data_IF_059825129643
#
_entry.id   IF_059825129643
#
_cell.length_a   1.000
_cell.length_b   1.000
_cell.length_c   1.000
_cell.angle_alpha   90.00
_cell.angle_beta   90.00
_cell.angle_gamma   90.00
#
_symmetry.space_group_name_H-M   'P 1'
#
loop_
_entity.id
_entity.type
_entity.pdbx_description
1 polymer ?
#
# COMPACT_ATOMS: atom_id res chain seq x y z
N UNK A 1 -30.22 -25.39 28.62
CA UNK A 1 -30.53 -25.68 27.33
C UNK A 1 -29.08 -25.78 26.47
N UNK A 2 -28.35 -26.76 25.88
CA UNK A 2 -27.36 -26.68 25.27
C UNK A 2 -26.63 -25.79 24.30
N UNK A 3 -25.39 -24.94 24.29
CA UNK A 3 -25.38 -23.98 23.37
C UNK A 3 -24.71 -24.67 21.54
N UNK A 4 -26.04 -24.89 20.84
CA UNK A 4 -25.35 -24.73 19.73
C UNK A 4 -23.76 -24.78 19.29
N UNK A 5 -22.86 -25.61 19.03
CA UNK A 5 -21.84 -25.51 18.32
C UNK A 5 -21.73 -25.21 17.23
N UNK A 6 -21.31 -23.70 16.75
CA UNK A 6 -21.57 -23.23 15.08
C UNK A 6 -20.68 -23.85 14.73
N UNK A 7 -20.46 -24.32 13.12
CA UNK A 7 -19.15 -24.47 12.55
C UNK A 7 -18.60 -23.61 12.25
N UNK A 8 -17.61 -22.98 11.68
CA UNK A 8 -16.85 -22.27 11.28
C UNK A 8 -16.96 -21.26 10.14
N UNK A 9 -17.82 -22.00 9.24
CA UNK A 9 -18.57 -20.98 8.40
C UNK A 9 -19.96 -20.51 8.78
N UNK A 10 -21.06 -21.15 9.73
CA UNK A 10 -21.69 -20.60 10.72
C UNK A 10 -21.32 -18.80 11.61
N UNK A 11 -19.97 -19.50 12.09
CA UNK A 11 -19.28 -17.92 12.61
C UNK A 11 -18.67 -16.62 11.56
N UNK A 12 -18.69 -17.53 10.54
CA UNK A 12 -18.40 -16.31 9.44
C UNK A 12 -19.04 -15.46 9.16
N UNK A 13 -20.15 -16.58 8.93
CA UNK A 13 -22.01 -15.90 8.31
C UNK A 13 -22.47 -14.40 9.53
N UNK A 14 -22.35 -15.60 10.60
CA UNK A 14 -22.46 -14.44 11.91
C UNK A 14 -21.62 -13.14 11.93
N UNK A 15 -20.06 -13.31 11.38
CA UNK A 15 -19.52 -12.33 11.92
C UNK A 15 -19.98 -11.10 10.78
N UNK A 16 -20.16 -11.92 9.75
CA UNK A 16 -20.36 -10.91 8.57
C UNK A 16 -21.89 -10.00 8.16
N UNK A 17 -22.62 -10.64 9.07
CA UNK A 17 -23.79 -10.13 9.21
C UNK A 17 -23.54 -9.14 10.51
N UNK A 18 -22.84 -9.24 11.36
CA UNK A 18 -22.37 -8.13 12.41
C UNK A 18 -21.52 -6.96 11.90
N UNK A 19 -21.17 -6.98 10.77
CA UNK A 19 -20.73 -5.62 10.28
C UNK A 19 -21.59 -4.93 9.58
N UNK A 20 -22.48 -5.09 9.28
CA UNK A 20 -23.67 -4.27 8.53
C UNK A 20 -24.05 -3.09 9.90
N UNK A 21 -23.58 -3.71 11.22
CA UNK A 21 -23.92 -2.36 12.36
C UNK A 21 -22.66 -1.48 11.95
N UNK A 22 -22.17 -2.05 11.67
CA UNK A 22 -20.54 -0.79 12.33
C UNK A 22 -20.45 -0.44 10.88
N UNK A 23 -20.37 1.01 10.09
CA UNK A 23 -20.40 1.80 9.41
C UNK A 23 -18.95 2.30 9.07
N UNK A 24 -18.08 1.02 8.72
CA UNK A 24 -16.73 0.74 8.41
C UNK A 24 -17.02 -0.10 7.05
N UNK A 25 -16.03 0.11 5.97
CA UNK A 25 -15.87 -0.76 4.76
C UNK A 25 -15.31 -1.46 5.39
N UNK A 26 -15.62 -3.19 5.41
CA UNK A 26 -15.04 -4.22 5.48
C UNK A 26 -14.89 -5.39 3.83
N UNK A 27 -13.74 -5.89 4.00
CA UNK A 27 -13.68 -7.11 2.86
C UNK A 27 -13.65 -8.32 3.31
N UNK A 28 -13.65 -9.67 2.58
CA UNK A 28 -13.24 -10.49 3.67
C UNK A 28 -12.49 -11.23 1.83
N UNK A 29 -11.02 -11.54 2.60
CA UNK A 29 -10.05 -12.28 1.67
C UNK A 29 -9.85 -13.95 2.09
N UNK A 30 -10.39 -14.54 0.96
CA UNK A 30 -10.80 -15.94 0.68
C UNK A 30 -9.40 -16.45 0.41
N UNK A 31 -8.72 -17.52 0.73
CA UNK A 31 -7.34 -17.93 0.31
C UNK A 31 -7.92 -19.88 -0.04
N UNK A 32 -8.00 -20.66 -1.12
CA UNK A 32 -7.63 -21.65 -1.10
C UNK A 32 -6.98 -22.85 -1.54
N UNK A 33 -6.30 -22.89 0.10
CA UNK A 33 -5.34 -23.85 0.07
C UNK A 33 -5.87 -25.25 -0.22
N UNK A 34 -7.07 -25.78 0.37
CA UNK A 34 -7.75 -26.95 -0.15
C UNK A 34 -7.47 -27.71 -2.23
N UNK A 35 -7.01 -25.91 -2.97
CA UNK A 35 -6.79 -26.61 -4.16
C UNK A 35 -5.44 -27.06 -4.84
N UNK A 36 -4.71 -26.90 -3.54
CA UNK A 36 -3.22 -27.45 -3.97
C UNK A 36 -3.03 -28.60 -3.75
N UNK A 37 -1.86 -29.26 -4.23
CA UNK A 37 -1.08 -30.58 -4.35
C UNK A 37 -1.28 -31.49 -2.77
N UNK A 38 -2.12 -32.16 -2.23
CA UNK A 38 -1.74 -32.83 -1.21
C UNK A 38 -0.19 -32.44 -0.13
N UNK A 39 0.70 -32.62 -0.57
CA UNK A 39 2.02 -32.13 -0.03
C UNK A 39 1.64 -30.71 0.29
N UNK A 40 1.52 -30.06 -0.04
CA UNK A 40 0.83 -28.17 0.55
C UNK A 40 0.37 -27.71 1.54
N UNK A 41 -0.89 -29.05 1.89
CA UNK A 41 -1.95 -28.88 2.94
C UNK A 41 -1.65 -29.46 3.84
N UNK A 42 -0.63 -29.59 4.46
CA UNK A 42 0.07 -30.53 5.69
C UNK A 42 -0.60 -29.50 6.78
N UNK A 43 -0.49 -29.62 7.91
CA UNK A 43 -0.67 -28.57 9.28
C UNK A 43 0.74 -27.62 9.20
N UNK A 44 1.96 -27.91 8.60
CA UNK A 44 3.20 -27.03 8.54
C UNK A 44 2.76 -26.01 8.14
N UNK A 45 2.46 -26.45 7.43
CA UNK A 45 1.90 -25.23 5.47
C UNK A 45 0.34 -24.66 6.37
N UNK A 46 -0.03 -25.16 6.79
CA UNK A 46 -1.14 -24.10 7.34
C UNK A 46 -0.97 -23.17 8.26
N UNK A 47 0.20 -23.73 9.34
CA UNK A 47 1.08 -22.66 10.56
C UNK A 47 1.42 -21.74 9.94
N UNK A 48 2.59 -22.21 8.89
CA UNK A 48 3.14 -20.71 8.01
C UNK A 48 2.36 -19.82 7.59
N UNK A 49 1.41 -20.06 6.72
CA UNK A 49 0.11 -19.44 5.76
C UNK A 49 -0.21 -18.59 7.21
N UNK A 50 -0.57 -19.03 8.27
CA UNK A 50 -1.46 -18.18 9.76
C UNK A 50 -0.60 -17.18 9.74
N UNK A 51 0.76 -17.73 10.21
CA UNK A 51 1.60 -16.75 10.34
C UNK A 51 1.88 -15.47 9.66
N UNK A 52 1.80 -15.86 7.96
CA UNK A 52 1.53 -14.55 7.28
C UNK A 52 0.84 -13.64 7.45
N UNK A 53 -0.76 -13.92 8.07
CA UNK A 53 -1.47 -12.89 8.31
C UNK A 53 -1.31 -12.51 9.99
N UNK A 54 -0.65 -12.22 10.39
CA UNK A 54 -0.07 -12.48 12.01
C UNK A 54 0.08 -10.91 12.23
N UNK A 55 0.70 -9.98 11.28
CA UNK A 55 0.40 -8.63 11.21
C UNK A 55 -0.73 -7.97 10.71
N UNK A 56 -1.59 -8.16 10.16
CA UNK A 56 -2.90 -7.92 10.44
C UNK A 56 -3.83 -8.16 11.64
N UNK A 57 -3.55 -9.85 12.17
CA UNK A 57 -4.30 -9.60 13.07
C UNK A 57 -3.87 -9.18 14.48
N UNK A 58 -2.21 -8.34 14.78
CA UNK A 58 -2.35 -7.59 15.80
C UNK A 58 -2.48 -6.43 15.61
N UNK A 59 -2.98 -5.76 14.40
CA UNK A 59 -2.94 -3.84 14.21
C UNK A 59 -3.89 -3.86 13.38
N UNK A 60 -4.99 -4.86 13.06
CA UNK A 60 -6.08 -4.58 12.24
C UNK A 60 -7.68 -4.52 13.07
N UNK A 61 -8.48 -4.27 12.32
CA UNK A 61 -10.36 -5.05 13.07
C UNK A 61 -9.93 -6.38 11.73
N UNK A 62 -9.16 -7.02 12.35
CA UNK A 62 -9.05 -8.40 11.69
C UNK A 62 -9.45 -9.56 12.12
N UNK A 63 -9.95 -10.54 11.43
CA UNK A 63 -10.27 -11.90 12.20
C UNK A 63 -9.86 -13.15 11.30
N UNK A 64 -9.04 -14.05 10.98
CA UNK A 64 -8.61 -14.95 10.17
C UNK A 64 -9.44 -16.43 10.72
N UNK A 65 -10.21 -17.11 9.55
CA UNK A 65 -11.00 -18.23 10.28
C UNK A 65 -10.13 -19.14 8.99
N UNK A 66 -9.76 -20.43 9.83
CA UNK A 66 -9.85 -21.64 9.22
C UNK A 66 -10.96 -22.35 8.30
N UNK A 67 -11.59 -22.35 7.62
CA UNK A 67 -12.48 -22.84 7.02
C UNK A 67 -12.83 -24.56 6.91
N UNK A 68 -13.68 -25.41 7.06
CA UNK A 68 -13.60 -26.83 7.39
C UNK A 68 -12.96 -27.72 6.09
N UNK A 69 -12.74 -26.88 4.88
CA UNK A 69 -11.49 -27.57 4.00
C UNK A 69 -10.33 -27.02 4.07
N UNK A 70 -9.89 -26.41 4.94
CA UNK A 70 -8.45 -25.66 5.45
C UNK A 70 -8.41 -24.71 4.43
N UNK A 71 -9.40 -24.05 4.21
CA UNK A 71 -9.69 -22.65 3.30
C UNK A 71 -8.97 -21.70 4.18
N UNK A 72 -8.22 -20.12 3.83
CA UNK A 72 -8.70 -19.03 5.03
C UNK A 72 -9.21 -18.19 4.42
N UNK A 73 -10.26 -17.85 5.35
CA UNK A 73 -11.02 -16.67 5.25
C UNK A 73 -10.81 -15.31 6.31
N UNK A 74 -10.26 -14.23 5.31
CA UNK A 74 -10.05 -13.11 6.57
C UNK A 74 -10.89 -11.81 6.67
N UNK A 75 -11.49 -11.36 7.30
CA UNK A 75 -12.23 -10.33 7.63
C UNK A 75 -11.36 -9.42 7.96
N UNK A 76 -11.89 -8.54 7.63
CA UNK A 76 -10.75 -6.77 7.96
C UNK A 76 -11.30 -6.07 7.41
N UNK A 77 -11.02 -4.51 7.84
CA UNK A 77 -11.33 -3.54 7.14
C UNK A 77 -10.35 -2.85 5.73
N UNK A 78 -10.83 -1.70 5.29
CA UNK A 78 -10.57 -1.50 4.15
C UNK A 78 -9.25 -1.04 3.92
N UNK A 79 -8.74 -0.31 5.01
CA UNK A 79 -7.57 0.18 4.50
C UNK A 79 -5.96 -0.56 4.86
N UNK A 80 -5.99 -1.98 5.00
CA UNK A 80 -4.75 -2.84 5.17
C UNK A 80 -4.82 -3.27 3.76
N UNK A 81 -5.48 -2.34 2.24
CA UNK A 81 -5.39 -3.67 1.48
C UNK A 81 -3.98 -3.52 0.46
N UNK A 82 -3.35 -2.78 1.01
CA UNK A 82 -1.57 -2.92 0.68
C UNK A 82 -1.25 -3.99 0.99
N UNK A 83 -1.65 -4.19 2.70
CA UNK A 83 -0.91 -5.27 2.93
C UNK A 83 -1.42 -6.38 2.56
N UNK A 84 -2.80 -6.53 2.60
CA UNK A 84 -3.14 -7.42 2.18
C UNK A 84 -2.62 -8.47 0.63
N UNK A 85 -2.26 -7.64 0.28
CA UNK A 85 -1.56 -7.56 -1.11
C UNK A 85 -0.09 -8.17 -1.23
N UNK A 86 0.49 -7.92 -0.49
CA UNK A 86 1.94 -8.06 -0.06
C UNK A 86 1.99 -10.07 0.41
N UNK A 87 0.59 -9.66 1.96
CA UNK A 87 0.50 -11.39 2.32
C UNK A 87 0.30 -11.64 1.33
N UNK A 88 -0.92 -11.84 0.57
CA UNK A 88 -1.22 -12.32 -0.51
C UNK A 88 -0.11 -13.33 -1.87
N UNK A 89 0.99 -11.87 -1.98
CA UNK A 89 2.09 -11.62 -2.73
C UNK A 89 2.73 -13.28 -1.75
N UNK A 90 3.24 -13.24 -0.86
CA UNK A 90 3.99 -14.28 -0.14
C UNK A 90 3.56 -15.65 0.17
N UNK A 91 2.09 -15.43 0.53
CA UNK A 91 1.10 -17.11 0.39
C UNK A 91 1.23 -17.62 -1.20
N UNK A 92 1.19 -17.03 -1.91
CA UNK A 92 1.60 -17.42 -3.56
C UNK A 92 2.84 -17.97 -3.66
N UNK A 93 3.75 -17.06 -3.24
CA UNK A 93 5.25 -17.38 -3.04
C UNK A 93 5.78 -18.52 -2.47
N UNK A 94 5.16 -18.71 -1.38
CA UNK A 94 4.99 -20.13 -0.71
C UNK A 94 5.15 -21.45 -1.31
N UNK A 95 4.01 -20.85 -1.78
CA UNK A 95 3.34 -22.64 -3.04
C UNK A 95 3.96 -22.17 -4.47
N UNK A 96 4.44 -21.38 -4.68
CA UNK A 96 5.35 -21.23 -6.08
C UNK A 96 5.16 -22.12 -6.96
N UNK A 97 5.67 -23.31 -6.31
CA UNK A 97 6.15 -24.52 -7.37
C UNK A 97 5.06 -25.30 -7.25
N UNK A 98 3.89 -25.42 -6.45
CA UNK A 98 2.73 -26.26 -6.78
C UNK A 98 2.23 -26.01 -8.10
N UNK A 99 1.88 -26.87 -8.92
CA UNK A 99 1.01 -26.81 -10.25
C UNK A 99 -0.08 -26.42 -10.38
N UNK A 100 -0.95 -25.56 -9.00
CA UNK A 100 -2.29 -25.38 -8.72
C UNK A 100 -1.56 -23.79 -9.29
N UNK A 101 -0.70 -23.50 -8.45
CA UNK A 101 -0.51 -22.08 -8.60
C UNK A 101 0.43 -21.61 -10.01
N UNK A 102 1.19 -22.24 -10.43
CA UNK A 102 1.96 -22.19 -11.84
C UNK A 102 0.85 -22.44 -12.72
N UNK A 103 0.09 -22.75 -12.97
CA UNK A 103 -1.07 -23.33 -13.85
C UNK A 103 -2.49 -22.96 -13.99
N UNK A 104 -2.76 -21.84 -13.01
CA UNK A 104 -3.89 -21.11 -12.52
C UNK A 104 -3.40 -19.34 -12.63
N UNK A 105 -4.89 -18.63 -13.44
CA UNK A 105 -4.61 -16.94 -12.31
C UNK A 105 -5.05 -17.06 -11.16
N UNK A 106 -4.36 -16.14 -10.66
CA UNK A 106 -3.89 -16.01 -9.17
C UNK A 106 -5.52 -15.73 -8.81
N UNK A 107 -6.95 -15.23 -9.57
CA UNK A 107 -8.08 -15.57 -8.30
C UNK A 107 -8.44 -16.48 -8.48
N UNK A 108 -8.13 -17.55 -8.79
CA UNK A 108 -8.53 -19.13 -8.72
C UNK A 108 -7.94 -19.45 -7.35
N UNK A 109 -6.87 -19.07 -7.24
CA UNK A 109 -6.32 -19.37 -5.53
C UNK A 109 -6.87 -18.29 -4.56
N UNK A 110 -6.86 -17.10 -4.52
CA UNK A 110 -7.34 -16.00 -3.51
C UNK A 110 -8.28 -15.00 -4.27
N UNK A 111 -9.50 -14.95 -3.46
CA UNK A 111 -10.48 -13.60 -3.96
C UNK A 111 -10.78 -12.74 -2.76
N UNK A 112 -11.38 -11.59 -3.24
CA UNK A 112 -11.25 -10.05 -2.15
C UNK A 112 -12.76 -9.91 -2.24
N UNK A 113 -13.81 -10.33 -1.51
CA UNK A 113 -15.02 -9.69 -1.61
C UNK A 113 -14.68 -8.42 -0.85
N UNK A 114 -15.60 -7.22 -1.64
CA UNK A 114 -15.58 -6.08 -1.07
C UNK A 114 -17.44 -5.83 0.02
N UNK A 115 -17.23 -6.49 0.56
CA UNK A 115 -18.56 -6.37 1.47
C UNK A 115 -19.36 -5.23 1.36
N UNK A 116 -19.53 -4.51 0.90
CA UNK A 116 -20.33 -2.98 0.53
C UNK A 116 -20.74 -3.50 -0.96
N UNK A 117 -20.57 -4.13 -1.58
CA UNK A 117 -21.39 -4.34 -2.86
C UNK A 117 -21.17 -6.69 -3.28
N UNK A 118 -20.44 -7.54 -2.61
CA UNK A 118 -20.44 -8.38 -2.61
C UNK A 118 -20.74 -9.41 -1.14
N UNK A 119 -21.62 -8.70 -0.42
CA UNK A 119 -21.54 -9.46 0.71
C UNK A 119 -22.85 -10.77 0.64
N UNK A 120 -23.80 -10.73 -0.36
CA UNK A 120 -24.30 -11.69 -0.66
C UNK A 120 -23.80 -13.21 -1.38
N UNK A 121 -22.75 -12.44 -2.47
CA UNK A 121 -21.97 -13.22 -3.07
C UNK A 121 -20.94 -14.36 -1.66
N UNK A 122 -20.44 -13.42 -0.87
CA UNK A 122 -19.23 -14.43 0.06
C UNK A 122 -20.61 -15.60 1.09
N UNK A 123 -22.07 -14.80 1.09
CA UNK A 123 -22.82 -15.42 2.12
C UNK A 123 -23.04 -16.68 1.22
N UNK A 124 -23.73 -16.50 -0.06
CA UNK A 124 -24.07 -17.82 -0.57
C UNK A 124 -22.74 -18.64 -0.93
N UNK A 125 -21.64 -18.35 -0.88
CA UNK A 125 -20.21 -19.21 -0.89
C UNK A 125 -20.42 -20.00 0.23
N UNK A 126 -20.30 -19.39 1.40
CA UNK A 126 -20.02 -20.36 2.55
C UNK A 126 -21.20 -21.34 3.30
N UNK A 127 -22.33 -20.74 2.58
CA UNK A 127 -23.84 -21.75 2.41
C UNK A 127 -23.39 -22.99 1.68
N UNK A 128 -22.87 -22.66 0.39
CA UNK A 128 -22.29 -23.78 -0.30
C UNK A 128 -21.93 -24.87 -0.11
N UNK A 129 -20.17 -24.20 0.52
CA UNK A 129 -19.65 -24.85 1.60
C UNK A 129 -20.12 -25.82 2.72
N UNK A 130 -20.92 -25.49 3.51
CA UNK A 130 -21.73 -25.66 4.77
C UNK A 130 -22.46 -27.11 4.07
N UNK A 131 -23.07 -27.13 2.75
CA UNK A 131 -23.88 -28.10 2.55
C UNK A 131 -22.64 -29.41 1.55
N UNK A 132 -21.79 -29.49 1.71
CA UNK A 132 -20.55 -30.60 1.27
C UNK A 132 -20.58 -31.44 2.45
N UNK A 133 -20.75 -32.61 2.00
CA UNK A 133 -20.48 -33.33 2.58
C UNK A 133 -19.09 -33.75 2.97
N UNK A 134 -18.66 -33.89 4.23
CA UNK A 134 -17.09 -33.68 5.16
C UNK A 134 -16.39 -35.38 4.42
N UNK A 135 -15.30 -35.27 4.43
CA UNK A 135 -14.72 -36.43 4.56
C UNK A 135 -13.84 -36.54 6.26
N UNK A 136 -14.39 -37.55 7.34
CA UNK A 136 -14.20 -37.92 8.32
C UNK A 136 -12.47 -37.57 8.73
N UNK A 137 -11.82 -36.53 9.29
CA UNK A 137 -10.81 -36.66 9.75
C UNK A 137 -10.65 -36.08 11.44
N UNK A 138 -10.36 -36.36 12.14
CA UNK A 138 -10.48 -35.98 14.12
C UNK A 138 -9.77 -34.83 13.91
N UNK A 139 -10.47 -34.17 13.87
CA UNK A 139 -10.28 -32.60 14.78
C UNK A 139 -9.18 -32.41 16.29
N UNK A 140 -8.13 -32.38 15.31
CA UNK A 140 -7.11 -31.23 16.68
C UNK A 140 -7.37 -29.81 16.76
N UNK A 141 -8.39 -29.92 17.38
CA UNK A 141 -9.41 -28.19 17.58
C UNK A 141 -7.89 -27.30 18.01
N UNK A 142 -7.52 -26.61 17.10
CA UNK A 142 -7.02 -25.33 17.03
C UNK A 142 -8.08 -24.37 18.09
N UNK A 143 -7.63 -23.92 19.20
CA UNK A 143 -8.39 -23.38 20.07
C UNK A 143 -8.64 -21.95 19.45
N UNK A 144 -9.73 -21.26 18.35
CA UNK A 144 -9.41 -20.64 18.23
C UNK A 144 -9.48 -19.24 19.19
N UNK A 145 -8.86 -18.76 19.51
CA UNK A 145 -8.78 -17.66 20.84
C UNK A 145 -9.70 -16.39 19.91
N UNK A 146 -10.66 -16.47 19.42
CA UNK A 146 -11.33 -15.62 18.77
C UNK A 146 -11.13 -14.15 19.71
N UNK A 147 -10.69 -13.34 19.73
CA UNK A 147 -11.07 -12.10 20.82
C UNK A 147 -12.35 -11.20 20.04
N UNK A 148 -13.12 -10.61 21.00
CA UNK A 148 -13.97 -10.23 20.33
C UNK A 148 -13.79 -9.16 19.45
N UNK A 149 -14.90 -9.14 17.93
CA UNK A 149 -14.17 -8.17 16.88
C UNK A 149 -13.64 -6.88 17.67
N UNK A 150 -12.85 -6.18 17.47
CA UNK A 150 -12.23 -5.33 18.14
C UNK A 150 -13.25 -3.53 17.52
N UNK A 151 -14.38 -2.88 18.66
CA UNK A 151 -14.58 -2.56 18.01
C UNK A 151 -13.88 -0.98 17.66
N UNK A 152 -14.68 -0.80 15.77
CA UNK A 152 -13.85 0.65 15.74
C UNK A 152 -14.52 1.69 15.47
N UNK A 153 -13.55 2.74 15.93
CA UNK A 153 -14.17 3.82 16.43
C UNK A 153 -14.19 5.01 15.52
N UNK A 154 -14.84 5.92 15.11
CA UNK A 154 -14.78 6.87 13.97
C UNK A 154 -13.99 8.09 14.62
N UNK A 155 -13.33 8.96 13.65
CA UNK A 155 -12.48 9.64 14.13
C UNK A 155 -13.44 10.95 14.89
N UNK A 156 -13.21 11.39 16.18
CA UNK A 156 -13.99 12.52 16.84
C UNK A 156 -12.71 13.32 16.98
N UNK A 157 -13.19 14.87 17.09
CA UNK A 157 -12.28 15.93 17.77
C UNK A 157 -11.35 15.60 18.97
N UNK A 158 -11.61 14.74 20.31
CA UNK A 158 -11.20 14.31 21.32
C UNK A 158 -10.24 12.77 20.90
N UNK A 159 -10.62 12.09 20.30
CA UNK A 159 -9.70 11.11 20.10
C UNK A 159 -8.74 11.75 19.05
N UNK A 160 -8.72 12.77 17.95
CA UNK A 160 -7.78 13.04 16.60
C UNK A 160 -6.61 13.91 18.14
N UNK A 161 -7.38 14.47 19.08
CA UNK A 161 -6.49 15.39 19.63
C UNK A 161 -5.15 14.47 20.89
N UNK A 162 -6.15 13.12 21.13
CA UNK A 162 -4.92 12.66 21.79
C UNK A 162 -3.59 11.96 21.26
N UNK A 163 -4.24 11.73 19.42
CA UNK A 163 -3.44 10.95 18.41
C UNK A 163 -2.30 11.93 18.50
N UNK A 164 -2.79 13.41 18.07
CA UNK A 164 -1.92 14.32 17.57
C UNK A 164 -0.99 14.64 18.67
N UNK A 165 -1.30 14.47 20.21
CA UNK A 165 -0.70 14.53 21.26
C UNK A 165 0.74 13.28 21.57
N UNK A 166 0.22 11.79 21.25
CA UNK A 166 0.63 10.94 21.07
C UNK A 166 1.91 10.93 20.03
N UNK A 167 1.53 11.22 18.63
CA UNK A 167 2.31 11.95 18.22
C UNK A 167 3.67 12.59 18.23
N UNK A 168 3.40 13.95 18.76
CA UNK A 168 4.38 14.36 19.20
C UNK A 168 5.01 14.08 20.51
N UNK A 169 5.23 13.53 21.20
CA UNK A 169 5.72 12.52 22.44
C UNK A 169 6.72 11.28 21.39
N UNK A 170 6.61 10.82 19.64
CA UNK A 170 6.80 10.08 19.53
C UNK A 170 8.30 10.35 18.64
N UNK A 171 8.97 9.48 18.07
CA UNK A 171 9.94 9.71 17.17
C UNK A 171 9.01 9.79 15.47
N UNK A 172 8.22 10.49 15.37
CA UNK A 172 7.82 10.73 14.17
C UNK A 172 8.42 10.65 12.86
N UNK A 173 9.86 10.60 12.99
CA UNK A 173 10.36 10.16 11.23
C UNK A 173 10.43 8.42 11.56
N UNK A 174 10.29 7.86 12.39
CA UNK A 174 10.30 6.48 12.31
C UNK A 174 9.20 6.10 11.48
N UNK A 175 8.39 6.72 11.16
CA UNK A 175 7.00 6.41 10.61
C UNK A 175 7.48 7.10 8.78
N UNK A 176 8.65 7.93 8.58
CA UNK A 176 8.71 8.56 7.22
C UNK A 176 9.58 7.31 6.20
N UNK A 177 8.71 7.25 5.27
CA UNK A 177 9.10 6.17 4.21
C UNK A 177 9.70 7.17 2.61
N UNK A 178 10.47 6.12 2.44
CA UNK A 178 10.55 6.87 0.73
C UNK A 178 10.04 5.25 -0.88
N UNK A 179 10.10 5.82 -1.12
CA UNK A 179 9.49 4.79 -2.47
C UNK A 179 10.32 5.18 -3.44
N UNK A 180 10.68 4.58 -4.57
CA UNK A 180 11.61 4.74 -5.71
C UNK A 180 10.64 4.68 -6.82
N UNK A 181 10.12 5.73 -7.52
CA UNK A 181 10.15 6.04 -8.87
C UNK A 181 11.32 5.79 -9.93
N UNK A 182 10.74 4.45 -10.78
CA UNK A 182 12.35 4.14 -11.78
C UNK A 182 11.38 4.08 -12.99
N UNK A 183 12.29 4.33 -13.77
CA UNK A 183 12.55 4.16 -15.17
C UNK A 183 12.57 2.61 -15.86
N UNK A 184 11.96 2.31 -16.94
CA UNK A 184 12.57 1.28 -17.23
C UNK A 184 12.63 1.15 -18.74
N UNK A 185 13.77 1.71 -19.15
CA UNK A 185 13.71 1.34 -21.01
C UNK A 185 13.97 0.15 -21.66
N UNK A 186 13.94 0.13 -22.90
CA UNK A 186 13.42 -0.45 -23.58
C UNK A 186 15.23 -1.15 -23.44
N UNK A 187 15.99 -0.65 -23.59
CA UNK A 187 17.75 -0.94 -23.45
C UNK A 187 18.02 -1.96 -22.42
N UNK A 188 16.95 -2.14 -21.26
CA UNK A 188 17.25 -2.65 -20.19
C UNK A 188 18.00 -1.78 -18.80
N UNK A 189 18.55 -0.48 -19.26
CA UNK A 189 19.12 0.07 -18.09
C UNK A 189 17.95 0.79 -17.60
N UNK A 190 17.86 0.47 -16.37
CA UNK A 190 16.85 1.11 -15.49
C UNK A 190 17.31 2.19 -14.36
N UNK A 191 16.43 3.35 -14.45
CA UNK A 191 17.05 4.16 -13.96
C UNK A 191 16.36 4.87 -12.96
N UNK A 192 16.35 4.98 -11.75
CA UNK A 192 15.58 5.86 -10.66
C UNK A 192 15.62 7.26 -11.35
N UNK A 193 14.30 7.95 -10.81
CA UNK A 193 13.94 8.97 -11.36
C UNK A 193 14.04 10.04 -10.33
N UNK A 194 13.29 9.90 -9.26
CA UNK A 194 13.10 10.54 -7.79
C UNK A 194 12.19 9.51 -7.00
N UNK A 195 12.82 9.84 -5.66
CA UNK A 195 12.27 9.52 -4.19
C UNK A 195 11.60 10.28 -4.08
N UNK A 196 10.27 9.18 -3.54
CA UNK A 196 8.60 10.18 -3.15
C UNK A 196 8.93 9.63 -1.36
N UNK A 197 8.75 11.20 -0.97
CA UNK A 197 8.94 10.75 0.64
C UNK A 197 7.33 10.98 1.18
N UNK A 198 7.03 9.99 2.32
CA UNK A 198 5.75 10.20 3.17
C UNK A 198 5.86 9.45 3.75
N UNK A 199 4.75 10.40 4.98
CA UNK A 199 4.74 9.36 6.21
C UNK A 199 3.74 8.12 6.30
N UNK A 200 3.85 7.23 7.16
CA UNK A 200 3.07 5.99 6.18
C UNK A 200 1.95 5.98 7.63
N UNK A 201 0.75 6.17 6.47
CA UNK A 201 -0.53 6.42 7.95
C UNK A 201 -0.80 4.68 8.38
N UNK A 202 -0.56 3.53 7.54
CA UNK A 202 -0.85 2.62 8.31
C UNK A 202 0.15 2.07 9.43
N UNK A 203 1.34 2.92 9.49
CA UNK A 203 2.04 2.65 10.67
C UNK A 203 1.52 3.12 11.95
N UNK A 204 1.13 4.86 11.46
CA UNK A 204 0.75 5.56 12.65
C UNK A 204 -0.41 5.03 13.08
N UNK A 205 -1.38 4.66 11.98
CA UNK A 205 -2.61 3.94 12.42
C UNK A 205 -2.17 2.63 13.54
N UNK A 206 -1.68 1.83 12.79
CA UNK A 206 -1.06 0.43 14.13
C UNK A 206 -0.25 0.88 15.27
N UNK A 207 0.54 2.40 14.81
CA UNK A 207 0.99 1.99 16.54
C UNK A 207 0.53 3.07 17.37
N UNK A 208 -0.55 4.10 17.36
CA UNK A 208 -1.26 4.88 18.05
C UNK A 208 -2.54 4.86 18.26
N UNK A 209 -3.02 4.18 17.25
CA UNK A 209 -4.70 4.26 16.73
C UNK A 209 -5.14 2.70 15.97
N UNK A 210 -5.00 1.92 16.33
CA UNK A 210 -5.51 0.51 15.93
C UNK A 210 -7.26 0.47 15.67
N UNK A 211 -7.38 0.99 16.70
CA UNK A 211 -9.09 0.93 16.88
C UNK A 211 -9.98 1.96 16.37
N UNK A 212 -8.92 3.02 15.55
CA UNK A 212 -9.56 4.45 15.13
C UNK A 212 -9.73 4.26 13.50
N UNK A 213 -11.17 4.70 12.77
CA UNK A 213 -11.35 4.69 11.11
C UNK A 213 -10.88 6.41 11.02
N UNK A 214 -8.97 6.13 10.96
CA UNK A 214 -8.76 7.78 10.76
C UNK A 214 -9.69 8.50 9.17
N UNK A 215 -10.24 7.50 8.52
CA UNK A 215 -10.79 8.09 7.26
C UNK A 215 -12.45 8.70 7.27
N UNK A 216 -12.80 8.26 8.68
CA UNK A 216 -13.96 8.40 8.49
C UNK A 216 -14.62 9.40 8.68
N UNK A 217 -13.95 11.22 9.16
CA UNK A 217 -14.08 12.43 9.17
C UNK A 217 -12.97 13.01 8.07
N UNK A 218 -13.64 13.54 6.99
CA UNK A 218 -12.34 14.10 6.48
C UNK A 218 -11.77 15.29 6.94
N UNK A 219 -12.39 16.51 7.23
CA UNK A 219 -11.58 17.30 7.93
C UNK A 219 -10.94 17.12 8.79
N UNK A 220 -11.30 15.84 9.91
CA UNK A 220 -10.22 15.67 11.40
C UNK A 220 -9.17 15.11 10.37
N UNK A 221 -9.36 14.36 9.32
CA UNK A 221 -8.26 13.21 8.65
C UNK A 221 -7.05 14.67 8.27
N UNK A 222 -7.88 15.35 7.20
CA UNK A 222 -6.51 17.05 6.37
C UNK A 222 -6.11 16.85 7.95
N UNK A 223 -6.92 17.58 9.08
CA UNK A 223 -5.98 18.17 10.08
C UNK A 223 -5.11 16.99 10.63
N UNK A 224 -4.80 15.83 10.57
CA UNK A 224 -4.31 14.75 10.81
C UNK A 224 -2.89 14.99 10.07
N UNK A 225 -3.13 14.92 8.74
CA UNK A 225 -2.06 14.97 7.78
C UNK A 225 -1.25 16.15 7.57
N UNK A 226 -2.30 17.36 7.77
CA UNK A 226 -1.48 18.84 7.77
C UNK A 226 -0.68 18.78 8.83
N UNK A 227 -0.97 17.98 10.16
CA UNK A 227 0.11 18.01 11.27
C UNK A 227 1.18 17.07 10.90
N UNK A 228 0.89 16.39 10.09
CA UNK A 228 2.27 15.24 10.22
C UNK A 228 3.27 15.85 8.69
N UNK A 229 2.74 16.48 7.75
CA UNK A 229 3.10 17.33 6.65
C UNK A 229 4.33 18.25 7.21
N UNK A 230 4.02 19.31 8.04
CA UNK A 230 4.84 20.02 9.34
C UNK A 230 5.98 19.30 9.81
N UNK A 231 5.73 18.51 10.51
CA UNK A 231 6.55 17.79 11.22
C UNK A 231 7.63 16.66 10.39
N UNK A 232 7.00 15.84 9.49
CA UNK A 232 7.98 15.89 7.85
C UNK A 232 8.74 16.75 7.83
N UNK A 233 8.22 18.05 7.24
CA UNK A 233 8.97 19.08 6.93
C UNK A 233 10.08 19.91 7.38
N UNK A 234 9.94 19.93 9.38
CA UNK A 234 10.49 19.96 10.27
C UNK A 234 11.91 19.30 10.12
N UNK A 235 11.40 17.77 9.90
CA UNK A 235 12.51 16.98 10.23
C UNK A 235 13.63 16.64 8.97
N UNK A 236 12.77 17.22 7.89
CA UNK A 236 13.67 17.24 6.53
C UNK A 236 15.19 18.37 6.74
N UNK A 237 14.39 19.72 7.81
CA UNK A 237 15.36 20.59 7.54
C UNK A 237 16.01 20.20 8.93
N UNK A 238 16.09 20.10 9.78
CA UNK A 238 16.82 19.60 10.92
C UNK A 238 17.63 18.69 10.88
N UNK A 239 17.30 17.34 9.75
CA UNK A 239 18.23 16.88 9.65
C UNK A 239 18.95 16.89 8.59
N UNK A 240 18.75 18.08 7.83
CA UNK A 240 19.69 18.64 6.54
C UNK A 240 19.15 17.63 5.23
N UNK A 241 18.28 17.09 5.75
CA UNK A 241 17.79 15.85 4.06
C UNK A 241 17.81 16.91 3.16
N UNK A 242 17.56 17.87 2.91
CA UNK A 242 17.87 18.50 1.67
C UNK A 242 19.35 18.65 0.78
N UNK A 243 20.13 17.26 0.96
CA UNK A 243 21.42 17.47 0.47
C UNK A 243 21.09 15.77 -0.24
N UNK A 244 19.75 15.63 -0.93
CA UNK A 244 20.14 14.42 -1.67
C UNK A 244 20.81 14.42 -2.81
N UNK A 245 21.35 13.49 -2.96
CA UNK A 245 21.77 13.50 -4.35
C UNK A 245 21.15 13.75 -5.81
N UNK A 246 19.30 13.29 -5.37
CA UNK A 246 18.42 12.64 -6.41
C UNK A 246 17.07 13.96 -6.31
N UNK A 247 16.20 13.80 -7.10
CA UNK A 247 14.74 14.97 -7.17
C UNK A 247 14.44 13.85 -6.10
N UNK A 248 13.56 14.74 -5.24
CA UNK A 248 12.75 13.96 -4.00
C UNK A 248 11.56 14.74 -4.37
N UNK A 249 9.87 13.73 -4.17
CA UNK A 249 8.90 14.37 -4.36
C UNK A 249 8.70 14.19 -3.02
N UNK A 250 7.78 15.29 -2.40
CA UNK A 250 7.07 15.06 -1.24
C UNK A 250 5.47 14.86 -0.62
N UNK A 251 4.70 14.05 -0.56
CA UNK A 251 3.32 13.85 -0.65
C UNK A 251 2.94 14.94 0.64
N UNK A 252 2.32 15.66 -0.14
CA UNK A 252 1.74 16.65 0.85
C UNK A 252 0.39 17.69 0.83
N UNK A 253 -0.57 17.87 1.64
CA UNK A 253 -1.46 18.54 1.73
C UNK A 253 -1.52 19.89 1.06
N UNK A 254 -2.29 20.37 -0.24
CA UNK A 254 -2.06 21.59 -0.70
C UNK A 254 -2.33 22.88 0.76
N UNK A 255 -2.79 22.54 1.42
CA UNK A 255 -2.34 23.66 2.45
C UNK A 255 -1.03 23.63 3.09
N UNK A 256 -0.59 22.39 3.25
CA UNK A 256 1.02 22.73 3.51
C UNK A 256 2.30 23.40 2.67
N UNK A 257 1.35 23.89 1.83
CA UNK A 257 2.38 24.66 0.66
C UNK A 257 2.49 26.54 1.10
N UNK A 258 1.29 26.46 1.64
CA UNK A 258 0.86 27.85 1.93
C UNK A 258 1.79 28.05 3.45
N UNK A 259 2.67 27.16 3.92
CA UNK A 259 2.92 27.49 5.55
C UNK A 259 4.58 28.07 5.83
N UNK A 260 4.77 28.76 6.29
CA UNK A 260 6.03 29.21 6.56
C UNK A 260 7.58 28.06 6.48
N UNK A 261 6.87 27.00 6.97
CA UNK A 261 7.94 25.83 7.02
C UNK A 261 7.66 25.08 5.65
N UNK A 262 6.91 25.23 5.29
CA UNK A 262 7.42 25.37 3.53
C UNK A 262 8.83 26.11 2.94
N UNK A 263 8.04 27.34 3.25
CA UNK A 263 8.93 28.91 2.56
C UNK A 263 10.48 28.36 2.75
N UNK A 264 10.77 27.74 4.38
CA UNK A 264 12.03 27.44 4.32
C UNK A 264 12.33 26.57 4.48
N UNK A 265 12.14 25.37 3.78
CA UNK A 265 12.44 24.25 3.32
C UNK A 265 12.80 24.93 1.67
N UNK A 266 11.88 25.18 0.97
CA UNK A 266 12.29 25.20 -0.50
C UNK A 266 13.82 26.20 -0.47
N UNK A 267 14.12 27.09 0.54
CA UNK A 267 14.99 27.93 0.37
C UNK A 267 16.43 27.05 0.75
N UNK A 268 16.56 26.21 1.22
CA UNK A 268 17.14 24.79 1.54
C UNK A 268 17.40 23.86 0.80
N UNK A 269 16.56 23.47 -0.02
CA UNK A 269 16.91 22.08 -1.23
C UNK A 269 17.65 22.87 -2.22
N UNK A 270 19.05 22.14 -1.99
CA UNK A 270 19.89 22.39 -3.53
C UNK A 270 19.50 20.89 -4.70
N UNK A 271 18.56 20.45 -4.40
CA UNK A 271 18.20 19.36 -5.03
C UNK A 271 16.76 19.53 -6.51
N UNK A 272 16.55 18.65 -7.31
CA UNK A 272 14.82 19.08 -7.55
C UNK A 272 14.25 18.66 -6.98
N UNK A 273 13.06 19.25 -6.18
CA UNK A 273 12.05 19.28 -5.57
C UNK A 273 10.82 18.84 -6.42
N UNK A 274 9.87 17.80 -6.26
CA UNK A 274 8.69 17.31 -6.75
C UNK A 274 7.25 17.58 -5.43
N UNK A 275 6.14 18.47 -6.01
CA UNK A 275 5.25 18.45 -4.57
C UNK A 275 4.07 17.32 -5.30
N UNK A 276 3.86 16.37 -4.34
CA UNK A 276 2.61 15.26 -4.78
C UNK A 276 1.49 15.88 -4.39
N UNK A 277 0.31 15.71 -5.10
CA UNK A 277 -1.17 15.77 -4.60
C UNK A 277 -1.90 14.70 -4.71
N UNK A 278 -2.88 14.55 -3.96
CA UNK A 278 -3.56 13.86 -3.94
C UNK A 278 -4.86 14.43 -5.15
N UNK A 279 -5.37 13.49 -6.18
CA UNK A 279 -6.01 14.34 -6.85
C UNK A 279 -7.44 14.29 -6.23
N UNK A 280 -8.17 13.62 -5.21
CA UNK A 280 -9.09 14.10 -4.58
C UNK A 280 -9.42 15.31 -3.71
N UNK A 281 -8.04 15.80 -3.10
CA UNK A 281 -7.57 16.94 -2.16
C UNK A 281 -7.83 18.13 -3.37
N UNK A 282 -7.24 18.09 -4.77
CA UNK A 282 -6.86 19.30 -5.54
C UNK A 282 -8.54 19.36 -5.87
N UNK A 283 -9.43 18.57 -6.24
CA UNK A 283 -10.83 18.37 -6.42
C UNK A 283 -11.34 19.41 -5.78
N UNK A 284 -11.31 19.10 -4.38
CA UNK A 284 -11.71 19.74 -3.24
C UNK A 284 -11.14 21.45 -2.97
N UNK A 285 -10.29 21.45 -3.77
CA UNK A 285 -9.75 22.59 -3.23
C UNK A 285 -9.12 23.51 -4.25
N UNK A 286 -10.11 23.81 -5.53
CA UNK A 286 -9.00 23.78 -6.59
C UNK A 286 -8.47 25.23 -6.83
N UNK A 287 -8.82 26.49 -5.91
CA UNK A 287 -8.45 28.16 -6.06
C UNK A 287 -7.18 27.62 -5.16
N UNK A 288 -7.41 26.91 -4.10
CA UNK A 288 -5.71 26.59 -3.31
C UNK A 288 -4.85 26.16 -4.20
N UNK A 289 -5.50 25.03 -4.44
CA UNK A 289 -4.75 24.40 -6.18
C UNK A 289 -3.90 25.26 -6.74
N UNK A 290 -4.43 26.13 -7.36
CA UNK A 290 -3.93 27.01 -8.58
C UNK A 290 -2.87 28.22 -7.81
N UNK A 291 -3.01 28.37 -6.92
CA UNK A 291 -2.25 29.27 -5.67
C UNK A 291 -1.16 28.59 -5.57
N UNK A 292 -1.36 27.06 -4.94
CA UNK A 292 0.22 26.47 -5.14
C UNK A 292 0.81 26.28 -6.10
N UNK A 293 0.09 26.02 -7.48
CA UNK A 293 0.88 25.77 -8.50
C UNK A 293 1.81 27.00 -8.78
N UNK A 294 0.95 28.37 -8.83
CA UNK A 294 2.13 29.75 -9.13
C UNK A 294 2.96 29.20 -8.04
N UNK A 295 2.47 28.69 -6.94
CA UNK A 295 4.32 29.57 -5.80
C UNK A 295 5.42 28.28 -6.86
N UNK A 296 4.55 27.04 -6.43
CA UNK A 296 5.27 26.23 -6.60
C UNK A 296 6.07 26.35 -8.12
N UNK A 297 5.62 26.96 -9.39
CA UNK A 297 6.09 27.66 -10.72
C UNK A 297 7.26 28.93 -10.51
N UNK A 298 7.15 29.40 -9.64
CA UNK A 298 7.87 30.21 -9.51
C UNK A 298 8.69 29.85 -8.68
N UNK A 299 9.28 29.39 -8.28
CA UNK A 299 10.42 28.33 -7.25
C UNK A 299 11.01 27.09 -8.20
N UNK A 300 10.47 26.76 -9.14
CA UNK A 300 11.05 25.77 -9.59
C UNK A 300 10.66 24.62 -9.61
N UNK A 301 9.71 24.26 -8.43
CA UNK A 301 9.14 22.57 -7.94
C UNK A 301 8.41 22.15 -9.33
N UNK A 302 8.88 20.75 -8.90
CA UNK A 302 7.76 19.92 -10.05
C UNK A 302 6.82 19.59 -9.23
N UNK A 303 5.71 19.53 -10.01
CA UNK A 303 4.20 18.84 -9.27
C UNK A 303 3.42 17.68 -10.44
N UNK A 304 2.99 16.92 -8.83
CA UNK A 304 2.64 15.41 -9.77
C UNK A 304 1.51 15.54 -8.84
N UNK A 305 0.47 15.22 -9.77
CA UNK A 305 -0.84 14.36 -9.30
C UNK A 305 -0.83 12.98 -8.82
N UNK A 306 -1.44 12.36 -7.96
CA UNK A 306 -1.50 11.73 -7.25
C UNK A 306 -2.52 10.56 -7.21
N UNK A 307 -3.08 9.70 -7.25
CA UNK A 307 -4.54 8.70 -7.03
C UNK A 307 -5.19 8.87 -7.98
N UNK A 308 -4.95 8.75 -9.18
CA UNK A 308 -5.57 8.81 -10.51
C UNK A 308 -6.04 7.31 -10.98
N UNK A 309 -7.22 6.92 -11.13
CA UNK A 309 -7.47 5.27 -11.16
C UNK A 309 -8.62 5.57 -12.70
N UNK A 310 -9.12 4.80 -12.77
CA UNK A 310 -9.78 4.53 -14.20
C UNK A 310 -11.44 5.29 -14.12
N UNK A 311 -11.82 6.07 -13.06
CA UNK A 311 -12.94 6.86 -12.75
C UNK A 311 -12.28 8.13 -13.06
N UNK A 312 -10.77 8.67 -12.06
CA UNK A 312 -10.73 9.64 -12.73
C UNK A 312 -10.11 10.18 -14.17
N UNK A 313 -9.54 9.14 -15.05
CA UNK A 313 -9.56 9.49 -16.43
C UNK A 313 -10.76 9.36 -17.29
N UNK A 314 -11.70 8.72 -16.39
CA UNK A 314 -13.44 8.69 -17.21
C UNK A 314 -13.71 9.80 -17.03
N UNK A 315 -13.52 10.71 -16.02
CA UNK A 315 -14.67 11.60 -15.74
C UNK A 315 -14.19 12.76 -15.85
N UNK A 316 -12.45 13.23 -15.61
CA UNK A 316 -12.11 14.21 -15.33
C UNK A 316 -10.97 14.82 -16.76
N UNK A 317 -11.08 15.61 -17.24
CA UNK A 317 -10.06 16.48 -18.14
C UNK A 317 -8.95 16.98 -17.34
N UNK A 318 -8.00 16.01 -17.50
CA UNK A 318 -6.48 16.33 -16.56
C UNK A 318 -5.32 17.42 -17.08
N UNK A 319 -5.70 17.88 -18.18
CA UNK A 319 -4.80 18.80 -19.30
C UNK A 319 -4.61 19.81 -18.49
N UNK A 320 -5.53 20.28 -17.57
CA UNK A 320 -6.16 21.98 -16.88
C UNK A 320 -5.56 21.78 -15.62
N UNK A 321 -4.86 20.76 -15.00
CA UNK A 321 -3.89 20.61 -13.93
C UNK A 321 -2.58 21.25 -13.60
N UNK A 322 -1.58 20.98 -14.94
CA UNK A 322 -0.53 21.67 -15.17
C UNK A 322 0.28 20.86 -14.33
N UNK A 323 0.46 19.77 -14.01
CA UNK A 323 1.37 18.82 -13.42
C UNK A 323 2.31 17.95 -14.39
N UNK A 324 3.54 17.77 -13.94
CA UNK A 324 4.59 17.62 -14.58
C UNK A 324 4.54 16.27 -14.56
N UNK A 325 4.06 15.38 -13.42
CA UNK A 325 3.74 14.05 -13.51
C UNK A 325 2.65 13.63 -13.10
N UNK A 326 1.67 12.56 -13.20
CA UNK A 326 0.53 12.14 -13.42
C UNK A 326 0.91 10.60 -12.82
N UNK A 327 0.56 10.18 -11.88
CA UNK A 327 0.31 8.90 -10.90
C UNK A 327 -0.89 8.20 -10.93
N UNK A 328 -1.16 7.10 -12.05
CA UNK A 328 -1.94 6.20 -12.47
C UNK A 328 -2.00 5.09 -11.61
N UNK A 329 -2.68 4.69 -10.67
CA UNK A 329 -2.77 2.91 -9.79
C UNK A 329 -2.84 2.50 -10.50
N UNK A 330 -1.62 1.23 -10.41
CA UNK A 330 -2.36 0.03 -11.17
C UNK A 330 -3.56 -0.93 -10.61
N UNK A 331 -4.30 -1.29 -11.31
CA UNK A 331 -5.07 -2.60 -10.97
C UNK A 331 -5.57 -3.12 -12.44
N UNK A 332 -5.46 -4.50 -12.46
CA UNK A 332 -5.91 -5.19 -13.24
C UNK A 332 -7.25 -4.98 -14.12
N UNK A 333 -8.51 -3.93 -13.59
CA UNK A 333 -9.28 -3.91 -14.57
C UNK A 333 -8.93 -2.67 -15.57
N UNK A 334 -7.64 -2.70 -15.90
CA UNK A 334 -6.38 -1.51 -16.74
C UNK A 334 -6.88 -2.29 -18.15
N UNK A 335 -6.59 -3.75 -17.75
CA UNK A 335 -6.65 -5.02 -18.92
C UNK A 335 -7.78 -4.79 -19.72
N UNK A 336 -9.25 -4.76 -19.25
CA UNK A 336 -10.10 -4.42 -19.62
C UNK A 336 -9.88 -3.81 -21.05
N UNK A 337 -10.79 -3.83 -22.51
CA UNK A 337 -10.15 -3.47 -23.90
C UNK A 337 -10.67 -1.65 -23.19
N UNK A 338 -12.18 -2.06 -23.13
CA UNK A 338 -12.38 -0.55 -22.70
C UNK A 338 -11.93 0.65 -22.54
N UNK A 339 -11.29 0.19 -20.94
CA UNK A 339 -9.87 0.95 -19.92
C UNK A 339 -8.95 1.28 -20.62
N UNK A 340 -8.29 0.27 -21.22
CA UNK A 340 -7.07 0.03 -21.92
C UNK A 340 -7.12 0.92 -23.01
N UNK A 341 -8.22 0.63 -23.92
CA UNK A 341 -7.76 1.86 -25.50
C UNK A 341 -7.96 3.17 -24.60
N UNK A 342 -9.07 3.70 -23.48
CA UNK A 342 -8.75 5.02 -23.17
C UNK A 342 -7.70 5.41 -22.41
N UNK A 343 -6.97 4.66 -21.36
CA UNK A 343 -5.33 4.85 -21.42
C UNK A 343 -4.81 5.06 -22.52
N UNK A 344 -4.42 4.11 -23.23
CA UNK A 344 -3.36 4.20 -24.36
C UNK A 344 -4.09 5.65 -25.24
N UNK A 345 -5.60 5.90 -25.46
CA UNK A 345 -5.63 7.08 -26.07
C UNK A 345 -5.20 8.34 -25.34
N UNK A 346 -5.35 8.59 -23.89
CA UNK A 346 -4.80 9.67 -23.02
C UNK A 346 -3.37 9.77 -23.12
N UNK A 347 -2.75 9.02 -23.02
CA UNK A 347 -1.15 8.72 -23.63
C UNK A 347 -0.41 9.55 -24.71
N UNK A 348 -0.95 8.85 -25.83
CA UNK A 348 -1.15 8.95 -26.80
C UNK A 348 -1.36 10.77 -27.15
N UNK A 349 -2.07 11.56 -27.01
CA UNK A 349 -2.65 12.82 -26.53
C UNK A 349 -1.75 13.67 -25.53
N UNK A 350 -1.31 13.20 -24.52
CA UNK A 350 -0.82 13.59 -23.22
C UNK A 350 0.84 14.28 -23.42
N UNK A 351 0.95 15.34 -24.06
CA UNK A 351 2.07 15.54 -24.40
C UNK A 351 2.91 16.34 -23.31
N UNK A 352 2.39 16.81 -22.52
CA UNK A 352 2.74 17.86 -21.23
C UNK A 352 3.30 17.00 -20.04
N UNK A 353 2.62 15.46 -20.45
CA UNK A 353 2.89 14.84 -18.56
C UNK A 353 3.74 13.94 -18.80
N UNK A 354 4.49 13.62 -17.82
CA UNK A 354 5.33 12.14 -17.49
C UNK A 354 3.73 11.22 -16.62
N UNK A 355 3.44 10.27 -17.25
CA UNK A 355 3.34 9.34 -16.70
C UNK A 355 3.83 8.27 -16.12
N UNK A 356 3.18 8.33 -14.53
CA UNK A 356 3.72 7.22 -13.50
C UNK A 356 3.17 6.02 -13.24
N UNK A 357 3.25 4.70 -13.52
CA UNK A 357 2.27 3.64 -12.98
C UNK A 357 2.27 3.17 -11.33
N UNK A 358 1.72 3.52 -10.91
CA UNK A 358 1.85 3.60 -9.22
C UNK A 358 1.04 2.46 -8.71
N UNK A 359 1.56 1.68 -7.13
CA UNK A 359 1.05 0.57 -7.14
C UNK A 359 1.95 -0.37 -7.50
N UNK A 360 2.37 -0.85 -8.37
CA UNK A 360 2.58 -1.60 -8.65
C UNK A 360 3.64 -2.68 -7.68
N UNK A 361 2.64 -3.69 -7.50
CA UNK A 361 2.36 -5.16 -6.28
C UNK A 361 3.26 -6.59 -7.14
N UNK A 362 3.37 -6.23 -8.68
CA UNK A 362 3.80 -7.56 -9.12
C UNK A 362 3.95 -7.30 -10.63
N UNK A 363 5.20 -8.01 -11.31
CA UNK A 363 4.98 -8.06 -12.22
C UNK A 363 4.26 -7.67 -13.57
N UNK A 364 2.76 -8.25 -13.18
CA UNK A 364 1.85 -7.59 -14.15
C UNK A 364 1.51 -6.47 -14.34
N UNK A 365 1.63 -5.08 -13.33
CA UNK A 365 1.30 -3.67 -13.33
C UNK A 365 2.81 -3.40 -14.35
N UNK A 366 4.13 -4.15 -14.43
CA UNK A 366 5.05 -3.53 -14.98
C UNK A 366 4.75 -3.87 -16.81
N UNK A 367 4.72 -5.18 -16.42
CA UNK A 367 4.60 -5.59 -17.90
C UNK A 367 3.27 -4.94 -18.94
N UNK A 368 2.01 -4.61 -17.88
CA UNK A 368 1.11 -4.04 -18.49
C UNK A 368 1.43 -2.28 -19.08
N UNK A 369 2.34 -1.78 -17.85
CA UNK A 369 2.36 -0.26 -18.38
C UNK A 369 3.46 -0.27 -19.34
N UNK A 370 4.44 -1.24 -19.31
CA UNK A 370 4.91 -1.25 -20.98
C UNK A 370 5.10 -1.09 -21.67
N UNK A 371 3.93 -2.48 -22.32
CA UNK A 371 2.89 -2.46 -23.53
C UNK A 371 1.90 -0.87 -23.81
N UNK A 372 1.54 -0.62 -22.70
CA UNK A 372 0.66 0.89 -23.13
C UNK A 372 1.54 2.05 -23.24
N UNK A 373 2.60 1.78 -22.81
CA UNK A 373 3.71 2.99 -23.38
C UNK A 373 4.38 3.75 -22.44
N UNK A 374 3.96 2.92 -20.46
CA UNK A 374 4.51 3.67 -19.39
C UNK A 374 5.73 3.20 -19.45
N UNK A 375 6.52 4.16 -18.75
CA UNK A 375 7.93 3.96 -18.68
C UNK A 375 8.22 3.92 -17.57
N UNK A 376 7.31 4.23 -16.53
CA UNK A 376 8.18 5.13 -15.14
C UNK A 376 7.18 4.61 -14.39
N UNK A 377 7.98 3.66 -13.34
CA UNK A 377 6.78 2.74 -11.76
C UNK A 377 7.10 3.13 -10.90
N UNK A 378 5.90 2.85 -10.00
CA UNK A 378 6.52 2.56 -8.12
C UNK A 378 5.27 1.92 -7.61
N UNK A 379 5.93 1.31 -6.77
CA UNK A 379 5.46 -0.04 -5.98
C UNK A 379 6.11 -1.20 -5.58
N UNK A 380 5.41 -1.38 -4.54
CA UNK A 380 6.12 -2.97 -3.95
C UNK A 380 7.24 -3.86 -4.75
N UNK A 381 6.30 -4.10 -5.94
CA UNK A 381 7.34 -5.11 -6.80
C UNK A 381 8.90 -4.88 -7.07
N UNK A 382 8.53 -2.74 -7.80
CA UNK A 382 9.95 -2.28 -7.77
C UNK A 382 10.83 -2.22 -6.66
N UNK A 383 10.00 -1.88 -5.57
CA UNK A 383 10.76 -1.73 -4.46
C UNK A 383 11.52 -3.00 -3.99
N UNK A 384 10.84 -4.42 -3.85
CA UNK A 384 11.69 -5.46 -4.26
C UNK A 384 12.69 -5.43 -4.93
N UNK A 385 12.72 -5.02 -6.38
CA UNK A 385 13.91 -5.39 -7.57
C UNK A 385 14.66 -4.45 -7.30
N UNK A 386 14.96 -3.53 -6.89
CA UNK A 386 15.25 -2.49 -5.87
C UNK A 386 16.38 -3.00 -5.22
N UNK A 387 15.54 -3.78 -3.80
CA UNK A 387 15.98 -3.80 -2.59
C UNK A 387 17.52 -5.66 -3.39
N UNK A 388 16.47 -6.36 -4.29
CA UNK A 388 16.94 -7.63 -4.52
C UNK A 388 18.56 -7.13 -5.38
N UNK A 389 18.52 -6.19 -6.07
CA UNK A 389 19.72 -5.79 -6.48
C UNK A 389 20.56 -5.08 -5.33
N UNK A 390 20.29 -4.37 -4.83
CA UNK A 390 21.55 -4.10 -3.21
C UNK A 390 21.81 -5.00 -2.99
N UNK A 391 20.74 -5.82 -2.43
CA UNK A 391 21.24 -6.86 -1.83
C UNK A 391 22.51 -7.56 -2.32
N UNK A 392 21.95 -8.17 -3.41
CA UNK A 392 23.21 -9.16 -4.41
C UNK A 392 24.53 -8.54 -4.61
N UNK A 393 24.51 -6.84 -4.31
CA UNK A 393 25.90 -6.28 -4.03
C UNK A 393 26.60 -5.76 -3.28
N UNK A 394 25.93 -6.01 -2.00
CA UNK A 394 26.11 -5.99 -0.90
C UNK A 394 26.91 -7.09 -0.29
N UNK A 395 27.80 -6.58 0.02
CA UNK A 395 29.19 -7.72 1.14
C UNK A 395 28.64 -8.29 2.20
N UNK A 396 27.17 -7.80 3.01
CA UNK A 396 26.50 -8.15 4.08
C UNK A 396 25.43 -9.07 3.64
N UNK A 397 25.15 -8.79 2.38
CA UNK A 397 24.00 -9.37 1.75
C UNK A 397 23.14 -10.82 1.96
N UNK A 398 24.12 -11.50 2.51
CA UNK A 398 23.92 -12.89 2.77
C UNK A 398 23.32 -12.92 4.15
N UNK A 399 23.83 -12.47 5.03
CA UNK A 399 23.08 -11.61 6.56
C UNK A 399 22.04 -11.58 6.54
N UNK A 400 20.91 -10.75 5.93
CA UNK A 400 19.78 -10.65 5.95
C UNK A 400 18.86 -11.01 4.17
N UNK A 401 17.65 -11.49 4.81
CA UNK A 401 16.69 -11.60 4.08
C UNK A 401 16.13 -10.51 3.33
N UNK A 402 15.72 -10.72 1.81
CA UNK A 402 15.22 -9.78 0.98
C UNK A 402 14.20 -8.48 1.68
N UNK A 403 13.41 -8.96 2.65
CA UNK A 403 12.03 -8.38 3.63
C UNK A 403 12.95 -7.13 4.31
N UNK A 404 13.85 -8.01 5.11
CA UNK A 404 14.76 -6.46 5.69
C UNK A 404 15.09 -5.93 4.83
N UNK A 405 15.99 -6.05 3.84
CA UNK A 405 16.89 -5.39 3.31
C UNK A 405 15.83 -4.11 2.86
N UNK A 406 14.93 -4.71 2.22
CA UNK A 406 13.72 -3.98 1.84
C UNK A 406 12.96 -2.61 2.35
N UNK A 407 12.82 -3.56 3.27
CA UNK A 407 12.67 -2.76 4.47
C UNK A 407 13.39 -1.49 5.10
N UNK A 408 14.61 -2.05 5.31
CA UNK A 408 15.65 -0.83 5.06
C UNK A 408 15.74 0.18 3.86
N UNK A 409 15.06 -0.31 2.70
CA UNK A 409 15.14 0.48 1.40
C UNK A 409 14.07 1.76 1.66
N UNK A 410 13.27 1.41 2.42
CA UNK A 410 12.16 1.80 2.42
C UNK A 410 11.95 2.75 3.15
N UNK A 411 12.79 2.69 5.19
CA UNK A 411 12.72 3.44 5.71
C UNK A 411 13.82 4.74 5.63
N UNK A 412 12.62 5.54 5.68
CA UNK A 412 13.68 7.04 4.90
C UNK A 412 14.71 7.32 6.19
N UNK A 413 14.33 7.12 7.19
CA UNK A 413 15.08 7.37 8.62
C UNK A 413 14.25 6.29 9.56
N UNK A 414 15.47 6.26 10.72
CA UNK A 414 15.11 6.25 12.08
C UNK A 414 15.48 4.73 12.32
N UNK A 415 14.73 4.16 13.21
CA UNK A 415 15.31 3.13 13.73
C UNK A 415 15.37 1.45 12.49
N UNK A 416 14.71 1.85 12.21
CA UNK A 416 14.57 0.86 11.22
C UNK A 416 15.66 0.80 10.28
N UNK A 417 16.09 1.50 9.69
CA UNK A 417 17.18 2.15 8.42
C UNK A 417 18.13 1.99 9.60
N UNK A 418 18.79 2.05 10.83
CA UNK A 418 19.54 1.92 11.90
C UNK A 418 20.40 0.64 11.69
N UNK A 419 19.40 -0.46 11.74
CA UNK A 419 19.36 -1.92 11.70
C UNK A 419 20.21 -2.23 11.11
N UNK A 420 20.48 -1.76 9.73
CA UNK A 420 21.30 -2.02 8.18
C UNK A 420 22.48 -1.89 8.73
N UNK A 421 23.70 -2.51 8.95
CA UNK A 421 25.19 -2.82 9.10
C UNK A 421 25.80 -1.88 8.42
N UNK A 422 24.61 -1.60 7.04
CA UNK A 422 25.71 -1.06 5.59
C UNK A 422 25.31 0.12 5.17
N UNK A 423 24.22 0.67 6.33
CA UNK A 423 23.62 1.79 5.98
C UNK A 423 23.86 3.02 4.28
N UNK A 424 25.52 3.10 4.31
CA UNK A 424 25.67 3.87 3.40
C UNK A 424 25.54 3.01 1.75
N UNK A 425 25.28 1.60 1.98
CA UNK A 425 25.40 1.20 0.57
C UNK A 425 23.64 1.05 0.16
N UNK A 426 22.48 1.67 1.03
CA UNK A 426 21.47 1.85 1.05
C UNK A 426 21.28 2.93 0.23
N UNK A 427 22.27 3.82 0.13
CA UNK A 427 21.95 5.27 -0.65
C UNK A 427 23.18 5.05 -1.90
N UNK A 428 23.98 4.54 -1.94
CA UNK A 428 25.42 4.23 -2.61
C UNK A 428 24.83 3.67 -4.26
N UNK A 429 24.09 2.42 -3.78
CA UNK A 429 23.51 1.76 -4.96
C UNK A 429 22.80 2.99 -5.55
N UNK A 430 21.90 3.72 -5.21
CA UNK A 430 21.02 4.60 -5.91
C UNK A 430 22.53 5.92 -7.10
N UNK A 431 23.23 5.90 -6.56
CA UNK A 431 24.36 6.76 -7.01
C UNK A 431 25.18 6.14 -8.20
N UNK A 432 25.65 4.98 -8.06
CA UNK A 432 26.10 4.37 -8.50
C UNK A 432 25.85 4.11 -10.31
N UNK A 433 24.21 4.22 -10.40
CA UNK A 433 23.55 4.02 -11.93
C UNK A 433 23.89 5.58 -12.43
N UNK A 434 24.41 6.88 -12.28
CA UNK A 434 23.88 8.04 -12.86
C UNK A 434 25.74 8.50 -13.14
N UNK A 435 27.01 7.25 -13.11
CA UNK A 435 27.58 7.58 -13.48
C UNK A 435 28.62 7.09 -14.38
N UNK A 436 28.14 6.82 -15.28
CA UNK A 436 28.59 6.40 -16.97
C UNK A 436 28.16 7.17 -18.17
N UNK A 437 28.25 7.94 -18.60
CA UNK A 437 28.52 8.96 -19.86
C UNK A 437 30.08 8.57 -20.35
#
# INVERSE_FOLDING_TARGET
MAKKILSVEEQVIEAVNRIDTLNVPFCAVYVAISKLSPENRGYRQLEIVSKLFEPLLNHAAARLFVLSNHDFLLLTAYPVLDVIDDILYQVRSLFSDDFFISSHHPAAFQHIFFLNKEKDALLRFLTEQTQSPEPEQKNVALQTIAPALPTVYELTPDNLERLLYQIEQSKARDFLRRQSVVSFADNGNNAEVFQEFYTSMSEIQNAFAPHLNLTSDKALFTMLTTTLDRRMLGDLIDLKLYHFPRAVSLNLNIHSIMTPIFDKLIKMFSTRLIVEFQISDVLHNLDLYRKACTKLNENGIGIALDGIGINELEFLNLEPFHAHFLKFFWTPKWKEDSHRLQLCHFIAQSRQHTIVLARCGSEEGLVFGRKVGIHLFQGHFIDAMIAATAKNACTFGQECSLSECMXXXXSALGSMRQQCVHQAHLDAYVSMKEGRE
#
